data_IF_538334567173
#
_entry.id   IF_538334567173
#
_cell.length_a   1.000
_cell.length_b   1.000
_cell.length_c   1.000
_cell.angle_alpha   90.00
_cell.angle_beta   90.00
_cell.angle_gamma   90.00
#
_symmetry.space_group_name_H-M   'P 1'
#
loop_
_entity.id
_entity.type
_entity.pdbx_description
1 polymer ?
#
# COMPACT_ATOMS: atom_id res chain seq x y z
N UNK A 1 55.45 -1.20 -32.61
CA UNK A 1 54.33 -1.10 -32.43
C UNK A 1 53.31 -1.54 -31.47
N UNK A 2 52.64 -1.49 -30.44
CA UNK A 2 51.68 -1.85 -29.57
C UNK A 2 50.58 -1.00 -29.31
N UNK A 3 49.67 -0.78 -29.73
CA UNK A 3 48.55 -0.02 -29.44
C UNK A 3 47.38 -0.55 -29.68
N UNK A 4 47.17 -1.80 -30.35
CA UNK A 4 45.56 -2.79 -30.42
C UNK A 4 45.46 -3.44 -29.82
N UNK A 5 45.79 -4.04 -28.73
CA UNK A 5 45.54 -4.50 -27.44
C UNK A 5 44.34 -4.16 -26.39
N UNK A 6 44.98 -3.00 -26.45
CA UNK A 6 44.00 -2.52 -24.72
C UNK A 6 42.95 -1.74 -25.66
N UNK A 7 42.34 -1.34 -26.35
CA UNK A 7 41.18 -0.89 -27.03
C UNK A 7 40.38 -2.55 -26.82
N UNK A 8 40.60 -3.87 -27.54
CA UNK A 8 39.80 -4.63 -27.32
C UNK A 8 39.60 -4.96 -26.11
N UNK A 9 40.46 -5.32 -24.87
CA UNK A 9 40.14 -5.32 -23.92
C UNK A 9 38.87 -4.58 -23.49
N UNK A 10 39.19 -3.50 -23.30
CA UNK A 10 38.03 -2.53 -22.77
C UNK A 10 36.50 -2.51 -23.17
N UNK A 11 36.59 -3.45 -24.81
CA UNK A 11 35.56 -2.98 -25.34
C UNK A 11 35.01 -4.53 -25.07
N UNK A 12 35.61 -5.71 -24.79
CA UNK A 12 35.28 -6.72 -24.58
C UNK A 12 34.59 -6.34 -22.43
N UNK A 13 35.46 -6.14 -22.14
CA UNK A 13 34.94 -5.85 -20.76
C UNK A 13 33.82 -4.83 -20.82
N UNK A 14 33.46 -3.87 -21.54
CA UNK A 14 31.72 -3.11 -21.67
C UNK A 14 30.87 -4.51 -21.98
N UNK A 15 31.16 -4.93 -23.02
CA UNK A 15 30.25 -6.28 -23.39
C UNK A 15 29.64 -6.99 -22.49
N UNK A 16 31.15 -7.76 -21.53
CA UNK A 16 31.01 -8.56 -20.25
C UNK A 16 29.86 -7.97 -19.02
N UNK A 17 29.94 -6.33 -19.13
CA UNK A 17 29.35 -5.71 -17.91
C UNK A 17 28.15 -5.59 -18.43
N UNK A 18 27.80 -5.19 -19.51
CA UNK A 18 26.03 -5.12 -20.34
C UNK A 18 25.14 -6.24 -20.26
N UNK A 19 26.26 -7.41 -20.50
CA UNK A 19 25.67 -8.69 -20.46
C UNK A 19 25.19 -9.42 -19.05
N UNK A 20 26.19 -8.55 -18.10
CA UNK A 20 25.90 -9.30 -16.46
C UNK A 20 24.72 -7.79 -16.15
N UNK A 21 23.91 -6.67 -16.35
CA UNK A 21 23.23 -5.74 -16.32
C UNK A 21 22.10 -6.37 -16.86
N UNK A 22 22.08 -6.52 -18.04
CA UNK A 22 20.79 -7.72 -18.58
C UNK A 22 20.27 -9.05 -17.83
N UNK A 23 21.06 -9.68 -17.63
CA UNK A 23 21.15 -10.82 -16.11
C UNK A 23 20.60 -10.63 -14.88
N UNK A 24 20.91 -9.48 -14.38
CA UNK A 24 20.46 -8.68 -13.29
C UNK A 24 19.05 -8.44 -13.37
N UNK A 25 19.01 -7.45 -14.79
CA UNK A 25 17.15 -6.89 -14.61
C UNK A 25 16.19 -7.99 -14.99
N UNK A 26 16.98 -9.30 -15.82
CA UNK A 26 15.94 -10.39 -15.89
C UNK A 26 15.81 -11.32 -14.73
N UNK A 27 16.56 -11.36 -13.67
CA UNK A 27 16.39 -12.00 -12.54
C UNK A 27 15.55 -11.06 -11.43
N UNK A 28 16.18 -9.91 -11.38
CA UNK A 28 14.87 -8.83 -10.84
C UNK A 28 13.86 -9.10 -11.21
N UNK A 29 13.22 -8.61 -12.30
CA UNK A 29 11.60 -9.08 -12.98
C UNK A 29 11.32 -10.52 -12.54
N UNK A 30 12.00 -11.39 -12.92
CA UNK A 30 11.82 -12.81 -12.11
C UNK A 30 11.45 -13.04 -10.52
N UNK A 31 12.08 -12.35 -9.89
CA UNK A 31 11.60 -12.44 -8.50
C UNK A 31 10.41 -11.43 -8.54
N UNK A 32 10.32 -10.69 -9.05
CA UNK A 32 9.40 -9.46 -8.66
C UNK A 32 7.56 -10.83 -9.61
N UNK A 33 8.09 -10.90 -10.27
CA UNK A 33 6.71 -11.81 -10.90
C UNK A 33 6.27 -13.62 -9.87
N UNK A 34 7.36 -13.64 -9.96
CA UNK A 34 7.54 -14.77 -8.24
C UNK A 34 6.72 -14.28 -7.07
N UNK A 35 6.83 -13.05 -6.65
CA UNK A 35 6.17 -13.06 -5.73
C UNK A 35 4.90 -12.11 -5.92
N UNK A 36 4.40 -11.53 -6.95
CA UNK A 36 3.49 -12.09 -7.48
C UNK A 36 2.10 -13.06 -7.85
N UNK A 37 3.01 -13.76 -8.22
CA UNK A 37 2.48 -15.38 -8.43
C UNK A 37 2.10 -16.03 -6.87
N UNK A 38 3.53 -15.67 -5.86
CA UNK A 38 3.24 -15.98 -4.76
C UNK A 38 2.48 -15.67 -3.82
N UNK A 39 1.48 -14.23 -4.21
CA UNK A 39 0.66 -13.17 -3.44
C UNK A 39 -0.49 -13.91 -4.22
N UNK A 40 -1.03 -14.41 -5.67
CA UNK A 40 -1.90 -14.60 -5.98
C UNK A 40 -2.22 -15.91 -5.86
N UNK A 41 -1.53 -16.83 -5.45
CA UNK A 41 -1.97 -17.77 -4.84
C UNK A 41 -2.56 -17.68 -3.54
N UNK A 42 -3.62 -17.92 -3.53
CA UNK A 42 -4.77 -17.46 -1.98
C UNK A 42 -4.09 -18.41 -1.25
N UNK A 43 -3.07 -17.97 -0.09
CA UNK A 43 -2.15 -18.65 1.14
C UNK A 43 -3.61 -19.78 1.53
N UNK A 44 -3.64 -20.96 1.59
CA UNK A 44 -4.37 -21.83 2.44
C UNK A 44 -5.38 -22.88 0.92
N UNK A 45 -5.15 -22.22 -0.03
CA UNK A 45 -5.53 -23.35 -0.94
C UNK A 45 -4.95 -24.64 -1.34
N UNK A 46 -5.67 -25.78 -0.80
CA UNK A 46 -6.01 -27.04 -0.56
C UNK A 46 -6.29 -27.69 -1.65
N UNK A 47 -6.22 -28.31 -3.26
CA UNK A 47 -7.09 -29.05 -3.82
C UNK A 47 -8.08 -30.27 -3.77
N UNK A 48 -7.41 -30.89 -2.41
CA UNK A 48 -7.50 -32.15 -1.83
C UNK A 48 -9.09 -31.79 -0.95
N UNK A 49 -9.00 -30.59 -0.35
CA UNK A 49 -9.88 -29.71 0.78
C UNK A 49 -11.32 -30.08 0.35
N UNK A 50 -12.26 -30.82 1.16
CA UNK A 50 -13.57 -31.34 0.50
C UNK A 50 -14.42 -30.22 0.39
N UNK A 51 -14.69 -29.83 -0.69
CA UNK A 51 -15.97 -28.51 -0.91
C UNK A 51 -17.04 -28.80 -0.36
N UNK A 52 -17.96 -27.39 0.16
CA UNK A 52 -18.78 -27.75 0.98
C UNK A 52 -20.03 -27.50 -0.60
N UNK A 53 -21.06 -29.15 -0.27
CA UNK A 53 -21.66 -28.77 -1.76
C UNK A 53 -22.18 -27.81 -1.36
N UNK A 54 -22.86 -26.87 -2.99
CA UNK A 54 -24.28 -26.06 -3.44
C UNK A 54 -25.40 -26.65 -2.40
N UNK A 55 -25.82 -25.29 -1.55
CA UNK A 55 -26.92 -25.44 -0.54
C UNK A 55 -26.74 -25.64 0.69
N UNK A 56 -25.30 -26.30 1.62
CA UNK A 56 -25.30 -26.41 2.78
C UNK A 56 -25.09 -25.18 3.64
N UNK A 57 -25.32 -24.88 4.65
CA UNK A 57 -25.50 -23.84 5.85
C UNK A 57 -23.32 -23.52 6.05
N UNK A 58 -22.95 -24.60 5.89
CA UNK A 58 -21.21 -23.95 6.36
C UNK A 58 -20.75 -23.96 5.08
N UNK A 59 -21.55 -23.38 4.01
CA UNK A 59 -20.65 -22.89 3.00
C UNK A 59 -21.03 -21.48 2.45
N UNK A 60 -20.06 -20.39 2.40
CA UNK A 60 -20.24 -19.03 2.03
C UNK A 60 -21.26 -19.03 1.13
N UNK A 61 -22.64 -18.04 1.66
CA UNK A 61 -23.58 -18.49 0.96
C UNK A 61 -23.34 -16.79 0.04
N UNK A 62 -24.13 -16.71 -1.18
CA UNK A 62 -23.80 -15.29 -1.55
C UNK A 62 -25.53 -14.72 -1.44
N UNK A 63 -25.37 -13.78 -1.20
CA UNK A 63 -26.96 -12.81 -0.62
C UNK A 63 -27.23 -12.71 -2.05
N UNK A 64 -28.59 -13.30 -1.93
CA UNK A 64 -29.22 -13.08 -2.96
C UNK A 64 -30.03 -11.50 -3.22
N UNK A 65 -30.47 -10.61 -4.03
CA UNK A 65 -30.57 -9.73 -3.73
C UNK A 65 -32.35 -9.43 -3.29
N UNK A 66 -32.63 -8.79 -2.60
CA UNK A 66 -33.85 -8.38 -1.99
C UNK A 66 -35.09 -9.16 -1.78
N UNK A 67 -35.79 -8.30 -0.55
CA UNK A 67 -37.50 -8.78 -0.10
C UNK A 67 -37.86 -8.40 1.51
N UNK A 68 -37.95 -7.56 1.62
CA UNK A 68 -38.94 -7.30 2.72
C UNK A 68 -39.19 -7.71 4.20
N UNK A 69 -39.19 -7.20 5.26
CA UNK A 69 -40.12 -7.19 6.37
C UNK A 69 -39.35 -7.82 7.99
N UNK A 70 -39.54 -7.28 8.67
CA UNK A 70 -40.01 -6.92 10.15
C UNK A 70 -39.37 -7.98 11.31
N UNK A 71 -38.90 -7.17 12.45
CA UNK A 71 -39.16 -7.53 13.85
C UNK A 71 -38.45 -8.91 14.15
N UNK A 72 -37.57 -8.59 15.48
CA UNK A 72 -37.40 -8.33 16.41
C UNK A 72 -36.72 -10.52 16.95
N UNK A 73 -35.44 -10.02 18.00
CA UNK A 73 -35.05 -10.01 19.10
C UNK A 73 -33.69 -10.96 19.39
N UNK A 74 -32.99 -10.70 20.52
CA UNK A 74 -31.51 -10.65 20.63
C UNK A 74 -31.25 -12.23 20.93
N UNK A 75 -29.78 -12.36 20.83
CA UNK A 75 -28.99 -12.80 21.75
C UNK A 75 -27.71 -12.97 21.14
N UNK A 76 -26.44 -12.55 22.10
CA UNK A 76 -25.10 -12.77 22.33
C UNK A 76 -25.17 -13.77 21.14
N UNK A 77 -23.95 -14.00 20.18
CA UNK A 77 -22.93 -14.62 19.89
C UNK A 77 -21.12 -13.90 19.83
N UNK A 78 -20.41 -14.21 21.02
CA UNK A 78 -18.87 -13.12 20.47
C UNK A 78 -18.29 -13.84 19.37
N UNK A 79 -18.01 -12.75 18.17
CA UNK A 79 -17.20 -13.22 17.29
C UNK A 79 -15.83 -13.03 17.98
N UNK A 80 -15.02 -14.13 17.07
CA UNK A 80 -13.59 -14.31 17.61
C UNK A 80 -13.77 -13.40 15.78
N UNK A 81 -13.11 -11.99 16.05
CA UNK A 81 -11.86 -11.70 14.79
C UNK A 81 -10.37 -11.60 15.23
N UNK A 82 -10.02 -12.85 14.11
CA UNK A 82 -8.34 -13.51 13.77
C UNK A 82 -8.29 -11.98 12.67
N UNK A 83 -7.92 -11.16 13.16
CA UNK A 83 -7.46 -9.34 11.95
C UNK A 83 -5.85 -10.34 11.52
N UNK A 84 -6.13 -10.27 10.04
CA UNK A 84 -5.13 -10.50 8.92
C UNK A 84 -4.26 -8.91 9.04
N UNK A 85 -2.98 -9.30 8.96
CA UNK A 85 -2.08 -8.15 8.77
C UNK A 85 -2.73 -7.35 7.71
N UNK A 86 -2.33 -6.07 8.69
CA UNK A 86 -2.90 -4.47 8.07
C UNK A 86 -1.67 -4.06 6.83
N UNK A 87 -1.42 -5.57 5.41
CA UNK A 87 -0.40 -3.94 4.43
C UNK A 87 -1.23 -5.31 3.03
N UNK A 88 -2.19 -5.35 3.49
CA UNK A 88 -3.51 -6.37 1.89
C UNK A 88 -4.99 -5.44 2.59
N UNK A 89 -5.64 -4.41 2.22
CA UNK A 89 -6.13 -4.02 1.52
C UNK A 89 -7.34 -4.52 0.84
N UNK A 90 -7.87 -5.72 0.64
CA UNK A 90 -8.71 -6.37 -0.27
C UNK A 90 -9.55 -5.64 -0.67
N UNK A 91 -9.78 -6.09 -1.93
CA UNK A 91 -10.58 -5.02 -3.22
C UNK A 91 -12.32 -5.02 -2.36
N UNK A 92 -12.27 -5.57 -1.17
CA UNK A 92 -13.75 -5.65 -0.46
C UNK A 92 -14.64 -4.36 -0.23
N UNK A 93 -13.62 -3.25 0.05
CA UNK A 93 -14.26 -1.59 0.42
C UNK A 93 -14.53 -0.71 -0.77
N UNK A 94 -14.51 -2.02 -1.94
CA UNK A 94 -15.05 -1.39 -2.80
C UNK A 94 -16.06 -1.43 -3.37
N UNK A 95 -16.69 -2.59 -2.72
CA UNK A 95 -18.29 -3.28 -3.04
C UNK A 95 -19.26 -2.36 -1.83
N UNK A 96 -19.32 -2.08 -0.96
CA UNK A 96 -20.34 -1.10 0.02
C UNK A 96 -20.55 0.02 0.22
N UNK A 97 -20.10 1.05 -0.67
CA UNK A 97 -20.60 1.86 -0.94
C UNK A 97 -20.68 2.55 -2.28
N UNK A 98 -21.05 2.19 -3.17
CA UNK A 98 -21.44 2.43 -4.58
C UNK A 98 -22.53 2.63 -4.59
N UNK A 99 -23.13 4.20 -4.94
CA UNK A 99 -24.72 4.37 -5.70
C UNK A 99 -25.08 3.57 -6.28
N UNK A 100 -26.33 3.03 -6.24
CA UNK A 100 -26.89 1.89 -7.04
C UNK A 100 -27.18 2.77 -8.08
N UNK A 101 -26.30 2.35 -9.04
CA UNK A 101 -25.93 3.23 -10.15
C UNK A 101 -25.43 2.22 -11.72
N UNK A 102 -25.49 2.24 -12.96
CA UNK A 102 -25.03 1.47 -13.42
C UNK A 102 -23.32 1.27 -13.42
N UNK A 103 -22.78 -0.31 -13.35
CA UNK A 103 -21.72 -0.55 -13.11
C UNK A 103 -20.68 0.83 -13.36
N UNK A 104 -19.68 1.08 -12.47
CA UNK A 104 -18.64 1.56 -12.98
C UNK A 104 -17.35 1.01 -14.40
N UNK A 105 -17.72 1.46 -15.77
CA UNK A 105 -16.85 1.42 -16.09
C UNK A 105 -17.21 0.83 -17.75
N UNK A 106 -18.41 0.98 -17.87
CA UNK A 106 -19.27 0.29 -19.22
C UNK A 106 -20.20 1.63 -19.74
N UNK A 107 -20.35 2.50 -18.74
CA UNK A 107 -21.57 3.39 -19.31
C UNK A 107 -20.86 4.81 -20.27
N UNK A 108 -21.48 5.23 -21.22
CA UNK A 108 -20.85 7.06 -21.58
C UNK A 108 -20.40 7.82 -20.42
N UNK A 109 -19.14 8.57 -20.28
CA UNK A 109 -19.05 9.25 -19.47
C UNK A 109 -19.06 10.80 -19.68
N UNK A 110 -19.33 11.66 -18.68
CA UNK A 110 -19.85 13.02 -19.31
C UNK A 110 -18.47 14.13 -19.46
N UNK A 111 -18.32 14.41 -20.49
CA UNK A 111 -16.79 15.37 -21.30
C UNK A 111 -17.09 16.44 -21.20
N UNK A 112 -17.47 17.95 -20.59
CA UNK A 112 -17.44 19.00 -21.11
C UNK A 112 -18.89 19.27 -21.63
N UNK A 113 -19.99 18.78 -20.55
CA UNK A 113 -21.28 18.80 -20.85
C UNK A 113 -22.29 17.31 -21.64
N UNK A 114 -20.84 16.65 -22.72
CA UNK A 114 -21.48 15.82 -24.04
C UNK A 114 -21.19 14.10 -23.43
N UNK A 115 -21.95 13.52 -23.68
CA UNK A 115 -21.96 12.15 -22.92
C UNK A 115 -21.08 11.49 -24.65
N UNK A 116 -19.76 10.70 -23.92
CA UNK A 116 -19.35 10.03 -24.78
C UNK A 116 -19.19 8.68 -24.27
N UNK A 117 -18.91 8.15 -25.64
CA UNK A 117 -18.63 6.42 -24.95
C UNK A 117 -17.10 6.06 -25.99
N UNK A 118 -16.38 6.09 -24.31
CA UNK A 118 -15.43 5.31 -24.59
C UNK A 118 -15.13 3.82 -25.11
N UNK A 119 -14.30 3.34 -25.71
CA UNK A 119 -13.55 2.36 -25.89
C UNK A 119 -13.65 1.12 -24.65
N UNK A 120 -13.59 0.09 -25.08
CA UNK A 120 -13.19 -0.84 -23.12
C UNK A 120 -11.96 -0.49 -22.65
N UNK A 121 -11.10 -0.68 -23.90
CA UNK A 121 -9.59 -0.30 -23.32
C UNK A 121 -9.14 1.25 -22.60
N UNK A 122 -9.80 2.47 -23.10
CA UNK A 122 -10.02 3.53 -22.17
C UNK A 122 -10.87 3.44 -20.84
N UNK A 123 -11.94 2.69 -21.03
CA UNK A 123 -12.57 2.55 -19.61
C UNK A 123 -12.13 1.74 -18.50
N UNK A 124 -11.20 1.00 -19.39
CA UNK A 124 -10.37 0.13 -18.00
C UNK A 124 -9.15 0.76 -17.54
N UNK A 125 -8.79 1.43 -18.51
CA UNK A 125 -7.74 2.44 -18.12
C UNK A 125 -7.98 3.38 -17.69
N UNK A 126 -8.73 4.29 -17.67
CA UNK A 126 -9.43 5.14 -17.07
C UNK A 126 -9.76 4.68 -15.24
N UNK A 127 -10.76 3.81 -14.88
CA UNK A 127 -10.87 2.86 -13.74
C UNK A 127 -9.20 2.84 -13.22
N UNK A 128 -8.59 2.11 -13.56
CA UNK A 128 -7.58 2.04 -13.30
C UNK A 128 -6.76 2.96 -12.48
N UNK A 129 -6.29 3.87 -13.44
CA UNK A 129 -6.09 5.33 -12.74
C UNK A 129 -6.51 6.09 -11.92
N UNK A 130 -7.97 5.83 -11.88
CA UNK A 130 -8.83 6.88 -11.03
C UNK A 130 -8.59 6.01 -9.45
N UNK A 131 -9.09 4.80 -9.97
CA UNK A 131 -8.24 3.76 -8.25
C UNK A 131 -6.96 4.38 -8.05
N UNK A 132 -5.83 4.31 -8.94
CA UNK A 132 -4.88 4.32 -8.47
C UNK A 132 -4.56 5.71 -7.34
N UNK A 133 -5.14 6.70 -8.36
CA UNK A 133 -4.88 8.48 -7.77
C UNK A 133 -5.73 8.15 -6.61
N UNK A 134 -7.46 7.92 -6.57
CA UNK A 134 -8.13 7.78 -5.37
C UNK A 134 -7.64 7.03 -3.58
N UNK A 135 -6.78 6.15 -4.18
CA UNK A 135 -6.11 5.54 -3.09
C UNK A 135 -4.88 6.24 -2.11
N UNK A 136 -4.07 6.73 -3.72
CA UNK A 136 -2.80 8.07 -3.45
C UNK A 136 -3.52 8.84 -2.79
N UNK A 137 -4.08 9.68 -3.05
CA UNK A 137 -4.63 10.73 -2.67
C UNK A 137 -5.43 11.18 -1.45
N UNK A 138 -6.21 9.41 -0.71
CA UNK A 138 -6.45 9.60 0.49
C UNK A 138 -5.40 9.34 1.11
N UNK A 139 -4.51 8.54 1.06
CA UNK A 139 -3.27 8.77 1.93
C UNK A 139 -2.50 9.65 2.26
N UNK A 140 -2.38 10.63 1.46
CA UNK A 140 -1.90 11.67 1.41
C UNK A 140 -2.90 12.42 2.54
N UNK A 141 -3.98 12.74 2.26
CA UNK A 141 -4.83 13.45 3.03
C UNK A 141 -5.53 12.99 4.40
N UNK A 142 -4.82 11.76 4.44
CA UNK A 142 -4.59 11.26 6.13
C UNK A 142 -3.94 11.57 7.09
N UNK A 143 -2.89 12.30 6.17
CA UNK A 143 -1.98 12.69 7.32
C UNK A 143 -2.05 14.95 6.82
N UNK A 144 -2.84 15.23 5.65
CA UNK A 144 -2.41 16.83 4.86
C UNK A 144 -4.13 16.57 4.52
N UNK A 145 -5.22 16.80 5.71
CA UNK A 145 -6.69 16.68 4.79
C UNK A 145 -7.21 17.92 3.68
N UNK A 146 -6.32 18.88 3.58
CA UNK A 146 -6.36 20.11 2.71
C UNK A 146 -5.45 19.83 1.57
N UNK A 147 -4.30 18.72 1.95
CA UNK A 147 -3.96 18.53 0.03
C UNK A 147 -4.59 18.22 -1.26
N UNK A 148 -4.42 18.93 -2.08
CA UNK A 148 -5.05 18.86 -3.71
C UNK A 148 -4.63 18.25 -4.78
N UNK A 149 -4.52 17.71 -5.47
CA UNK A 149 -3.49 17.38 -6.45
C UNK A 149 -3.59 18.24 -7.37
N UNK A 150 -2.83 19.25 -8.36
CA UNK A 150 -3.03 20.27 -9.19
C UNK A 150 -4.25 20.21 -10.09
N UNK A 151 -4.95 20.44 -9.93
CA UNK A 151 -6.10 20.69 -11.16
C UNK A 151 -5.86 20.71 -12.55
N UNK A 152 -6.32 20.31 -13.23
CA UNK A 152 -6.48 20.47 -14.65
C UNK A 152 -7.45 20.49 -16.00
N UNK A 153 -7.83 20.80 -16.72
CA UNK A 153 -8.76 21.29 -17.65
C UNK A 153 -8.84 19.49 -18.93
N UNK A 154 -9.62 19.10 -18.95
CA UNK A 154 -9.70 18.23 -19.95
C UNK A 154 -11.09 18.49 -20.79
N UNK A 155 -11.04 18.13 -21.91
CA UNK A 155 -12.24 18.24 -22.83
C UNK A 155 -12.17 16.78 -24.04
N UNK A 156 -11.59 15.70 -23.50
CA UNK A 156 -11.76 14.38 -24.17
C UNK A 156 -11.51 13.60 -23.05
N UNK A 157 -11.35 12.12 -23.49
CA UNK A 157 -11.28 10.89 -22.80
C UNK A 157 -10.17 10.61 -22.38
N UNK A 158 -8.93 10.89 -23.48
CA UNK A 158 -7.77 11.04 -23.30
C UNK A 158 -7.31 11.92 -21.94
N UNK A 159 -7.58 12.80 -22.59
CA UNK A 159 -7.37 14.09 -21.42
C UNK A 159 -7.99 14.04 -20.29
N UNK A 160 -8.85 12.82 -20.04
CA UNK A 160 -9.28 12.50 -18.75
C UNK A 160 -8.03 11.25 -18.09
N UNK A 161 -8.18 10.32 -19.10
CA UNK A 161 -6.61 9.53 -18.67
C UNK A 161 -5.72 10.27 -18.20
N UNK A 162 -5.27 11.29 -18.80
CA UNK A 162 -3.91 11.95 -18.68
C UNK A 162 -4.00 12.69 -17.66
N UNK A 163 -5.09 13.58 -17.27
CA UNK A 163 -5.55 13.99 -15.39
C UNK A 163 -4.75 12.67 -14.69
N UNK A 164 -6.03 11.67 -14.48
CA UNK A 164 -5.91 10.83 -13.98
C UNK A 164 -4.31 10.41 -13.62
N UNK A 165 -4.17 10.05 -14.95
CA UNK A 165 -2.80 9.65 -14.37
C UNK A 165 -1.35 10.57 -13.43
N UNK A 166 -1.60 12.13 -13.95
CA UNK A 166 -1.33 12.86 -13.39
C UNK A 166 -1.71 13.57 -11.67
N UNK A 167 -2.73 12.94 -11.50
CA UNK A 167 -2.73 13.49 -9.69
C UNK A 167 -2.25 11.82 -9.14
N UNK A 168 -2.89 10.45 -9.85
CA UNK A 168 -2.00 9.59 -9.25
C UNK A 168 -0.10 9.72 -8.93
N UNK A 169 0.13 10.29 -10.02
CA UNK A 169 1.49 10.53 -9.95
C UNK A 169 2.12 11.38 -9.00
N UNK A 170 1.06 12.71 -8.45
CA UNK A 170 1.28 13.87 -7.50
C UNK A 170 1.12 13.14 -6.28
N UNK A 171 0.45 12.49 -6.06
CA UNK A 171 0.27 11.99 -4.92
C UNK A 171 0.56 10.62 -4.11
N UNK A 172 1.22 9.75 -5.34
CA UNK A 172 2.26 8.91 -5.02
C UNK A 172 3.65 8.99 -4.88
N UNK A 173 3.62 10.28 -5.24
CA UNK A 173 5.46 10.92 -5.39
C UNK A 173 5.01 11.72 -3.71
N UNK A 174 4.34 11.92 -3.17
CA UNK A 174 3.87 12.39 -2.04
C UNK A 174 3.63 11.43 -0.91
N UNK A 175 3.02 10.43 -0.94
CA UNK A 175 3.07 8.89 -0.15
C UNK A 175 4.78 8.96 -0.06
N UNK A 176 5.30 8.52 -1.39
CA UNK A 176 6.42 8.31 -1.19
C UNK A 176 7.77 8.69 -0.08
N UNK A 177 7.38 10.39 -0.72
CA UNK A 177 8.37 11.27 0.26
C UNK A 177 8.20 10.64 1.62
N UNK A 178 6.37 10.77 2.59
CA UNK A 178 6.10 10.13 3.79
C UNK A 178 6.47 8.91 4.39
N UNK A 179 6.94 8.03 3.53
CA UNK A 179 7.65 6.54 3.68
C UNK A 179 8.72 7.20 3.73
N UNK A 180 9.54 7.77 2.98
CA UNK A 180 10.99 8.04 3.36
C UNK A 180 11.45 8.81 4.47
N UNK A 181 10.70 9.57 5.04
CA UNK A 181 10.46 10.42 6.18
C UNK A 181 10.10 9.65 7.57
N UNK A 182 9.36 8.06 7.43
CA UNK A 182 9.04 7.01 8.61
C UNK A 182 7.37 7.92 8.72
N UNK A 183 6.85 8.76 7.77
CA UNK A 183 5.45 9.29 8.48
C UNK A 183 4.46 8.44 8.10
N UNK A 184 4.70 7.74 6.93
CA UNK A 184 3.47 6.19 6.98
C UNK A 184 4.49 5.29 6.49
N UNK A 185 3.71 3.48 6.84
CA UNK A 185 4.56 2.60 6.56
C UNK A 185 5.58 2.64 5.53
N UNK A 186 6.83 2.60 5.58
CA UNK A 186 7.64 2.90 4.96
C UNK A 186 7.95 1.32 3.53
N UNK A 187 8.80 1.81 3.10
CA UNK A 187 8.92 0.76 1.52
C UNK A 187 9.43 -0.92 2.44
N UNK A 188 9.92 -0.72 3.47
CA UNK A 188 10.60 -2.27 3.95
C UNK A 188 9.37 -2.54 5.08
N UNK A 189 8.07 -1.74 5.18
CA UNK A 189 7.95 -2.45 6.22
C UNK A 189 7.05 -3.44 5.95
N UNK A 190 7.12 -4.91 6.46
CA UNK A 190 6.33 -6.22 6.44
C UNK A 190 5.69 -6.34 7.35
N UNK A 191 6.06 -6.85 8.93
CA UNK A 191 5.41 -6.97 10.11
C UNK A 191 5.21 -6.10 11.02
N UNK A 192 4.23 -5.72 11.82
CA UNK A 192 4.07 -4.61 12.83
C UNK A 192 3.14 -5.66 14.08
N UNK A 193 3.34 -5.22 15.12
CA UNK A 193 2.22 -5.12 16.06
C UNK A 193 1.16 -4.12 16.02
N UNK A 194 0.06 -4.39 17.09
CA UNK A 194 -1.40 -3.04 17.14
C UNK A 194 -0.54 -2.23 18.61
N UNK A 195 -0.71 -1.32 18.16
CA UNK A 195 -0.08 -0.61 19.54
C UNK A 195 -1.31 -0.08 20.59
N UNK A 196 -0.86 -0.43 21.48
CA UNK A 196 -2.32 -0.56 22.68
C UNK A 196 -2.81 1.20 22.76
N UNK A 197 -1.99 2.18 22.61
CA UNK A 197 -2.15 3.92 22.72
C UNK A 197 -1.31 4.40 21.68
N UNK A 198 -1.60 6.15 22.17
CA UNK A 198 -0.44 6.92 21.50
C UNK A 198 0.57 7.10 22.27
N UNK A 199 0.65 6.10 23.74
CA UNK A 199 1.81 6.59 24.28
C UNK A 199 3.11 5.54 24.39
N UNK A 200 4.04 5.88 24.38
CA UNK A 200 5.61 5.32 24.27
C UNK A 200 6.12 4.80 25.70
N UNK A 201 5.32 4.30 26.43
CA UNK A 201 5.10 3.58 27.13
C UNK A 201 5.22 2.07 27.06
N UNK A 202 5.93 0.98 26.43
CA UNK A 202 6.10 0.16 25.36
C UNK A 202 6.58 -0.87 26.52
N UNK A 203 5.60 -2.12 26.67
CA UNK A 203 5.88 -3.18 27.71
C UNK A 203 7.26 -4.08 26.98
N UNK A 204 7.87 -4.70 27.94
CA UNK A 204 8.91 -5.49 27.66
C UNK A 204 8.49 -6.40 26.34
N UNK A 205 7.28 -6.61 26.13
CA UNK A 205 6.50 -7.89 25.30
C UNK A 205 6.61 -7.16 23.67
N UNK A 206 6.41 -6.24 23.71
CA UNK A 206 6.19 -5.45 22.80
C UNK A 206 7.60 -5.06 21.67
N UNK A 207 8.05 -4.51 23.03
CA UNK A 207 10.09 -4.31 22.68
C UNK A 207 10.23 -5.59 21.99
N UNK A 208 10.17 -6.76 22.66
CA UNK A 208 10.57 -8.00 21.85
C UNK A 208 10.18 -8.47 20.43
N UNK A 209 9.06 -8.08 20.83
CA UNK A 209 8.23 -8.60 19.24
C UNK A 209 8.79 -7.20 18.33
N UNK A 210 8.84 -6.01 18.35
CA UNK A 210 9.59 -5.03 17.36
C UNK A 210 11.23 -5.66 17.37
N UNK A 211 11.67 -6.28 18.31
CA UNK A 211 13.51 -6.71 17.80
C UNK A 211 13.13 -7.44 16.83
N UNK A 212 12.26 -8.66 17.05
CA UNK A 212 11.96 -10.00 16.41
C UNK A 212 11.88 -9.55 14.96
N UNK A 213 10.95 -8.66 15.08
CA UNK A 213 10.24 -8.26 13.22
C UNK A 213 11.25 -7.26 12.58
N UNK A 214 12.22 -6.47 13.46
CA UNK A 214 13.33 -5.90 12.71
C UNK A 214 14.65 -6.44 12.30
N UNK A 215 14.59 -7.52 13.26
CA UNK A 215 15.91 -8.99 13.06
C UNK A 215 15.91 -9.41 11.88
N UNK A 216 14.55 -9.69 11.82
CA UNK A 216 13.74 -10.45 10.12
C UNK A 216 13.89 -9.63 8.80
N UNK A 217 13.70 -8.39 9.40
CA UNK A 217 13.32 -7.49 8.04
C UNK A 217 13.51 -6.14 8.31
N UNK A 218 14.30 -5.96 9.05
CA UNK A 218 15.08 -4.33 9.55
C UNK A 218 14.01 -3.44 9.68
N UNK A 219 14.65 -2.19 9.56
CA UNK A 219 13.95 -1.11 9.43
C UNK A 219 12.99 -1.17 9.13
N UNK A 220 11.76 -0.41 9.25
CA UNK A 220 10.50 -0.47 8.32
C UNK A 220 10.59 0.65 7.20
N UNK A 221 11.67 1.50 7.62
CA UNK A 221 11.52 2.78 6.80
C UNK A 221 12.93 2.80 5.87
N UNK A 222 14.26 2.11 6.09
CA UNK A 222 15.44 1.78 5.34
C UNK A 222 15.77 0.54 4.97
N UNK A 223 15.36 -0.62 5.54
CA UNK A 223 15.51 -1.85 5.44
C UNK A 223 16.97 -2.22 5.89
N UNK A 224 17.79 -1.34 6.86
CA UNK A 224 18.80 -1.09 7.63
C UNK A 224 18.79 -2.33 8.86
N UNK A 225 19.60 -3.32 8.46
CA UNK A 225 18.97 -4.55 9.92
C UNK A 225 20.19 -3.79 11.39
N UNK A 226 21.01 -2.77 11.70
CA UNK A 226 21.18 -2.10 12.39
C UNK A 226 20.15 -1.44 13.06
N UNK A 227 19.74 -1.78 14.14
CA UNK A 227 18.61 -0.40 14.83
C UNK A 227 19.82 1.08 15.47
N UNK A 228 20.96 0.87 15.36
CA UNK A 228 21.76 2.06 15.55
C UNK A 228 21.08 2.58 17.19
N UNK A 229 21.02 2.27 17.98
CA UNK A 229 20.44 2.45 19.43
C UNK A 229 21.58 1.96 20.47
N UNK A 230 22.41 2.03 21.29
CA UNK A 230 23.08 1.99 22.36
C UNK A 230 22.17 0.12 23.12
N UNK A 231 21.44 -0.06 23.11
CA UNK A 231 20.64 -1.21 23.18
C UNK A 231 20.68 -2.42 22.08
N UNK A 232 20.62 -1.74 21.42
CA UNK A 232 20.94 -2.65 19.93
C UNK A 232 19.54 -2.89 19.69
N UNK A 233 18.54 -2.20 20.53
CA UNK A 233 17.24 -2.40 19.87
C UNK A 233 16.63 -1.44 18.76
N UNK A 234 15.67 -2.02 17.81
CA UNK A 234 14.70 -0.96 17.31
C UNK A 234 13.87 -0.19 18.16
N UNK A 235 13.72 1.16 17.67
CA UNK A 235 12.59 2.30 18.11
C UNK A 235 10.78 1.25 17.74
N UNK A 236 10.08 1.66 18.83
CA UNK A 236 8.91 0.82 18.00
C UNK A 236 8.28 2.46 18.09
N UNK A 237 7.92 2.06 16.48
CA UNK A 237 7.46 3.43 15.67
C UNK A 237 6.05 3.29 15.78
N UNK A 238 5.48 4.44 15.98
CA UNK A 238 4.01 4.33 15.60
C UNK A 238 3.49 5.07 14.26
N UNK A 239 2.77 4.14 13.83
CA UNK A 239 2.56 4.25 12.47
C UNK A 239 0.81 4.46 11.93
N UNK A 240 0.69 5.94 11.85
CA UNK A 240 1.14 7.12 11.77
C UNK A 240 1.35 7.43 13.07
N UNK A 241 2.95 8.34 12.83
CA UNK A 241 3.33 8.80 14.27
C UNK A 241 1.67 9.31 14.86
N UNK A 242 1.89 9.55 16.03
CA UNK A 242 1.28 9.83 17.33
C UNK A 242 0.64 11.31 16.94
N UNK A 243 1.34 12.48 16.75
CA UNK A 243 2.06 13.57 16.51
C UNK A 243 0.79 13.96 15.61
N UNK A 244 0.67 13.18 14.25
CA UNK A 244 0.06 13.75 12.86
C UNK A 244 -1.55 13.06 13.14
N UNK A 245 -1.75 11.90 14.52
CA UNK A 245 -2.91 10.96 14.52
C UNK A 245 -3.73 12.02 14.95
N UNK A 246 -4.81 12.92 14.10
CA UNK A 246 -5.89 13.72 15.28
C UNK A 246 -6.94 13.13 15.09
N UNK A 247 -7.34 11.71 14.38
CA UNK A 247 -8.65 11.60 14.35
C UNK A 247 -8.57 10.11 15.53
N UNK A 248 -7.25 9.71 15.92
CA UNK A 248 -7.38 9.00 17.48
C UNK A 248 -7.38 7.80 16.74
N UNK A 249 -7.23 7.76 15.75
CA UNK A 249 -7.19 5.96 14.67
C UNK A 249 -6.20 4.91 15.29
N UNK A 250 -6.79 3.88 15.00
CA UNK A 250 -5.64 2.90 15.97
C UNK A 250 -4.46 2.70 15.15
N UNK A 251 -3.28 2.75 15.92
CA UNK A 251 -1.92 2.74 15.48
C UNK A 251 -1.29 1.55 15.32
N UNK A 252 -0.18 1.26 14.83
CA UNK A 252 0.75 0.16 14.99
C UNK A 252 2.00 0.66 14.87
N UNK A 253 2.74 -0.76 15.46
CA UNK A 253 4.13 -0.26 15.32
C UNK A 253 4.88 -0.94 14.97
N UNK A 254 5.93 -0.44 14.37
CA UNK A 254 6.69 -0.80 13.36
C UNK A 254 8.39 -1.00 13.74
N UNK A 255 9.18 -1.76 13.95
CA UNK A 255 10.80 -1.48 13.67
C UNK A 255 11.31 -0.22 12.98
N UNK A 256 11.90 0.61 14.12
CA UNK A 256 12.38 1.78 13.22
C UNK A 256 14.17 2.20 13.49
N UNK A 257 14.87 2.31 12.88
CA UNK A 257 16.33 2.42 13.49
C UNK A 257 16.42 4.18 13.49
N UNK A 258 17.55 4.24 14.72
CA UNK A 258 17.64 5.47 15.45
C UNK A 258 17.68 6.49 14.50
N UNK A 259 18.81 6.37 12.81
CA UNK A 259 18.40 7.36 11.97
C UNK A 259 17.48 7.95 11.23
N UNK A 260 16.12 6.97 10.82
CA UNK A 260 15.00 7.25 10.78
C UNK A 260 14.15 7.40 11.53
N UNK A 261 14.41 7.53 12.82
CA UNK A 261 13.08 7.84 13.82
C UNK A 261 13.71 9.37 14.20
N UNK A 262 14.89 9.53 14.27
CA UNK A 262 15.46 11.07 14.14
C UNK A 262 14.92 11.69 13.26
N UNK A 263 14.74 11.58 11.51
CA UNK A 263 14.72 11.94 10.64
C UNK A 263 13.02 12.44 10.92
N UNK A 264 12.24 10.89 11.10
CA UNK A 264 11.00 11.36 11.18
C UNK A 264 10.32 12.62 12.23
N UNK A 265 11.28 12.73 13.30
CA UNK A 265 10.74 13.46 14.62
C UNK A 265 11.30 14.89 14.14
N UNK A 266 12.39 15.31 12.78
CA UNK A 266 12.89 16.69 12.81
C UNK A 266 11.83 17.18 11.63
N UNK A 267 11.32 15.78 10.95
CA UNK A 267 10.35 16.02 9.70
C UNK A 267 8.80 16.46 10.38
N UNK A 268 8.41 16.04 11.66
CA UNK A 268 7.33 16.34 12.46
C UNK A 268 7.81 17.90 12.55
N UNK A 269 8.50 18.43 13.22
CA UNK A 269 9.09 18.92 13.97
C UNK A 269 8.76 20.38 12.62
N UNK A 270 9.46 20.28 11.53
CA UNK A 270 9.34 21.06 10.33
C UNK A 270 7.77 21.55 9.95
N UNK A 271 7.47 20.20 10.00
CA UNK A 271 5.81 20.36 8.82
C UNK A 271 4.48 20.20 9.50
N UNK A 272 4.59 19.35 10.97
CA UNK A 272 3.76 18.80 11.84
C UNK A 272 3.11 20.26 12.48
N UNK A 273 3.22 21.30 12.49
CA UNK A 273 2.90 22.34 13.34
C UNK A 273 1.59 23.10 12.51
N UNK A 274 1.97 22.97 11.14
CA UNK A 274 0.97 23.49 10.14
C UNK A 274 -0.72 22.47 10.01
N UNK A 275 -1.07 21.03 10.53
CA UNK A 275 -1.58 20.59 10.73
C UNK A 275 -2.56 20.39 12.12
N UNK A 276 -2.20 21.08 13.23
CA UNK A 276 -2.88 21.73 14.84
C UNK A 276 -3.90 22.68 14.10
#
# INVERSE_FOLDING_TARGET
MPHASSCDESVHAIETGLLRLKWLAAAARFQLALRRHDFALKAGFDPSQPRVPAGNPDGGQWTRDGGGSEEFSGSDSVTISDETSALWIGGEQYAQGAPRGPYPGRGPILINGQWVQPTPAQSALLAALEARADSAIRRVQDIFPEWRPTASLYSTVEGRIARARAEAEQAEVRVAEFQRNGILPGLFARESIPARGPERNFTSLERRQIYEIGSMFGCHTCGTFSAGTRSGYYFCDHQMPSALNQRGQSQRLYPQCASCSGRQGNWITRYGGGLK
#
